data_IF_541020524053
#
_entry.id   IF_541020524053
#
_cell.length_a   1.000
_cell.length_b   1.000
_cell.length_c   1.000
_cell.angle_alpha   90.00
_cell.angle_beta   90.00
_cell.angle_gamma   90.00
#
_symmetry.space_group_name_H-M   'P 1'
#
loop_
_entity.id
_entity.type
_entity.pdbx_description
1 polymer ?
#
# COMPACT_ATOMS: atom_id res chain seq x y z
N UNK A 1 14.23 -33.25 53.20
CA UNK A 1 15.58 -32.22 52.62
C UNK A 1 15.63 -32.68 50.96
N UNK A 2 14.48 -32.17 50.68
CA UNK A 2 14.15 -32.47 49.23
C UNK A 2 14.57 -31.21 48.71
N UNK A 3 15.34 -30.58 47.81
CA UNK A 3 15.21 -29.42 47.20
C UNK A 3 14.36 -29.11 46.00
N UNK A 4 13.52 -28.41 46.09
CA UNK A 4 12.22 -28.48 45.32
C UNK A 4 13.00 -27.28 44.13
N UNK A 5 12.37 -27.91 42.81
CA UNK A 5 12.97 -27.11 41.40
C UNK A 5 12.59 -25.83 41.59
N UNK A 6 13.79 -24.56 41.20
CA UNK A 6 12.86 -23.61 40.91
C UNK A 6 12.08 -23.07 40.02
N UNK A 7 11.24 -22.49 39.75
CA UNK A 7 10.14 -22.24 39.09
C UNK A 7 11.26 -21.05 38.28
N UNK A 8 11.51 -20.79 36.76
CA UNK A 8 11.76 -20.11 36.19
C UNK A 8 11.23 -19.04 36.16
N UNK A 9 10.81 -17.12 35.97
CA UNK A 9 10.28 -16.17 36.39
C UNK A 9 9.70 -15.49 35.04
N UNK A 10 9.71 -16.52 33.64
CA UNK A 10 9.62 -15.54 32.66
C UNK A 10 8.45 -16.08 31.47
N UNK A 11 7.79 -16.76 32.37
CA UNK A 11 6.55 -17.88 31.42
C UNK A 11 5.57 -17.63 32.30
N UNK A 12 4.35 -17.04 32.44
CA UNK A 12 3.34 -17.60 33.12
C UNK A 12 2.64 -18.52 32.22
N UNK A 13 1.93 -19.89 32.04
CA UNK A 13 0.79 -20.02 30.98
C UNK A 13 1.36 -20.99 30.10
N UNK A 14 2.25 -22.61 31.22
CA UNK A 14 2.34 -23.75 30.54
C UNK A 14 0.89 -24.57 31.06
N UNK A 15 0.10 -24.08 30.45
CA UNK A 15 -1.13 -25.06 31.10
C UNK A 15 -2.03 -24.53 30.85
N UNK A 16 -2.06 -24.85 28.96
CA UNK A 16 -3.55 -25.62 28.04
C UNK A 16 -4.77 -24.60 28.16
N UNK A 17 -4.37 -23.52 26.74
CA UNK A 17 -5.34 -22.70 26.55
C UNK A 17 -5.16 -22.71 24.87
N UNK A 18 -5.92 -22.89 23.94
CA UNK A 18 -5.02 -23.20 22.53
C UNK A 18 -5.55 -21.90 22.12
N UNK A 19 -5.53 -20.78 22.59
CA UNK A 19 -6.11 -19.85 21.93
C UNK A 19 -5.44 -18.22 22.64
N UNK A 20 -4.28 -18.63 22.70
CA UNK A 20 -3.11 -17.34 23.11
C UNK A 20 -2.92 -16.85 22.16
N UNK A 21 -2.92 -16.10 21.69
CA UNK A 21 -2.67 -15.01 20.69
C UNK A 21 -1.34 -14.58 20.78
N UNK A 22 0.05 -14.51 19.75
CA UNK A 22 0.91 -14.15 20.19
C UNK A 22 1.28 -12.78 19.55
N UNK A 23 0.36 -11.72 20.11
CA UNK A 23 0.68 -10.31 19.98
C UNK A 23 1.94 -9.61 20.08
N UNK A 24 2.80 -10.18 20.56
CA UNK A 24 4.11 -9.74 21.01
C UNK A 24 4.89 -9.77 19.47
N UNK A 25 5.37 -10.97 19.15
CA UNK A 25 5.10 -11.71 18.05
C UNK A 25 4.58 -10.83 16.69
N UNK A 26 3.45 -10.77 16.36
CA UNK A 26 2.79 -10.03 15.66
C UNK A 26 3.54 -8.41 15.52
N UNK A 27 3.19 -7.84 16.95
CA UNK A 27 4.15 -6.37 16.89
C UNK A 27 5.38 -6.22 16.65
N UNK A 28 6.46 -7.17 17.00
CA UNK A 28 7.58 -7.10 15.83
C UNK A 28 8.13 -7.46 14.85
N UNK A 29 7.06 -8.38 13.86
CA UNK A 29 7.13 -8.95 12.51
C UNK A 29 7.81 -10.15 12.93
N UNK A 30 7.69 -11.12 14.26
CA UNK A 30 8.53 -12.18 14.57
C UNK A 30 7.53 -13.08 14.33
N UNK A 31 6.63 -12.84 13.37
CA UNK A 31 5.60 -14.18 13.27
C UNK A 31 5.38 -14.51 11.51
N UNK A 32 4.84 -15.62 11.36
CA UNK A 32 4.93 -15.96 9.66
C UNK A 32 3.29 -15.55 9.20
N UNK A 33 3.67 -15.29 8.17
CA UNK A 33 2.59 -14.63 6.91
C UNK A 33 1.02 -14.85 7.41
N UNK A 34 0.71 -16.07 7.67
CA UNK A 34 -0.11 -16.82 7.60
C UNK A 34 -0.62 -16.80 8.82
N UNK A 35 -0.17 -16.70 9.85
CA UNK A 35 -0.40 -16.40 11.42
C UNK A 35 -0.76 -14.78 11.74
N UNK A 36 0.18 -14.15 11.08
CA UNK A 36 0.27 -12.43 11.24
C UNK A 36 -1.51 -11.88 10.40
N UNK A 37 -1.59 -12.93 9.15
CA UNK A 37 -3.28 -12.52 8.51
C UNK A 37 -4.11 -13.01 9.42
N UNK A 38 -4.25 -13.57 10.19
CA UNK A 38 -5.25 -14.35 11.32
C UNK A 38 -5.10 -13.08 12.72
N UNK A 39 -3.55 -13.24 13.00
CA UNK A 39 -4.12 -12.15 13.85
C UNK A 39 -4.46 -10.80 13.47
N UNK A 40 -4.66 -10.47 12.49
CA UNK A 40 -4.81 -9.17 11.78
C UNK A 40 -6.46 -9.03 11.74
N UNK A 41 -7.34 -10.44 11.42
CA UNK A 41 -8.38 -10.44 11.68
C UNK A 41 -8.67 -10.37 12.53
N UNK A 42 -8.53 -11.13 13.53
CA UNK A 42 -9.04 -11.02 15.25
C UNK A 42 -8.99 -10.04 15.33
N UNK A 43 -8.27 -8.79 15.32
CA UNK A 43 -7.92 -7.66 15.90
C UNK A 43 -8.64 -6.29 15.75
N UNK A 44 -9.50 -7.48 14.31
CA UNK A 44 -10.53 -6.02 13.77
C UNK A 44 -12.00 -6.57 14.15
N UNK A 45 -12.30 -7.50 15.06
CA UNK A 45 -13.75 -7.80 15.39
C UNK A 45 -13.75 -7.80 17.12
N UNK A 46 -12.11 -8.25 17.58
CA UNK A 46 -12.10 -7.74 19.15
C UNK A 46 -11.07 -6.68 19.67
N UNK A 47 -12.32 -5.80 20.11
CA UNK A 47 -12.19 -4.29 20.89
C UNK A 47 -11.01 -4.88 22.33
N UNK A 48 -11.32 -6.05 23.13
CA UNK A 48 -10.39 -6.47 23.82
C UNK A 48 -8.68 -6.58 23.66
N UNK A 49 -8.86 -7.61 22.81
CA UNK A 49 -7.45 -7.99 22.02
C UNK A 49 -6.48 -6.72 21.12
N UNK A 50 -7.25 -5.71 20.92
CA UNK A 50 -7.34 -4.56 20.20
C UNK A 50 -6.57 -3.87 21.39
N UNK A 51 -6.81 -3.55 22.78
CA UNK A 51 -6.28 -2.78 23.78
C UNK A 51 -5.06 -3.35 24.13
N UNK A 52 -5.50 -5.01 24.40
CA UNK A 52 -4.00 -5.39 24.79
C UNK A 52 -2.34 -5.02 23.96
N UNK A 53 -2.93 -5.81 22.17
CA UNK A 53 -2.28 -5.10 21.67
C UNK A 53 -1.58 -3.46 21.88
N UNK A 54 -2.17 -2.28 22.16
CA UNK A 54 -2.14 -1.19 21.98
C UNK A 54 -1.22 -1.08 24.13
N UNK A 55 -1.57 -1.57 24.88
CA UNK A 55 -0.49 -1.84 25.92
C UNK A 55 0.47 -2.19 25.95
N UNK A 56 0.74 -3.36 25.10
CA UNK A 56 1.98 -4.52 24.46
C UNK A 56 2.71 -3.35 23.69
N UNK A 57 2.60 -2.77 22.74
CA UNK A 57 3.18 -1.63 21.59
C UNK A 57 3.60 -0.37 22.67
N UNK A 58 2.81 0.24 23.57
CA UNK A 58 3.07 1.39 24.28
C UNK A 58 4.56 1.28 25.28
N UNK A 59 4.65 -0.30 25.71
CA UNK A 59 5.73 -0.69 26.19
C UNK A 59 7.05 -0.47 25.79
N UNK A 60 7.11 -1.01 24.32
CA UNK A 60 8.08 -0.69 23.87
C UNK A 60 8.88 0.36 23.42
N UNK A 61 10.36 0.03 24.21
CA UNK A 61 11.44 1.32 24.12
C UNK A 61 11.51 1.81 23.00
N UNK A 62 11.10 3.54 22.96
CA UNK A 62 11.28 4.17 21.98
C UNK A 62 12.57 5.01 21.94
N UNK A 63 13.13 4.63 22.88
CA UNK A 63 14.50 5.74 22.85
C UNK A 63 15.54 5.21 21.79
N UNK A 64 16.59 5.99 21.14
CA UNK A 64 17.08 5.29 20.49
C UNK A 64 18.71 4.66 21.92
N UNK A 65 19.23 4.60 23.09
CA UNK A 65 19.56 4.24 23.96
C UNK A 65 19.83 2.64 23.81
N UNK A 66 18.85 1.88 23.31
CA UNK A 66 18.88 0.35 22.68
C UNK A 66 19.03 -0.07 21.75
N UNK A 67 19.32 1.02 20.77
CA UNK A 67 19.52 0.57 19.06
C UNK A 67 21.07 0.56 18.65
N UNK A 68 21.81 -0.71 17.99
CA UNK A 68 22.67 -0.21 18.00
C UNK A 68 23.17 0.32 16.64
N UNK A 69 23.19 1.42 16.43
CA UNK A 69 23.26 2.26 15.48
C UNK A 69 24.55 1.58 14.47
N UNK A 70 24.78 0.81 13.77
CA UNK A 70 26.03 0.08 13.22
C UNK A 70 25.87 1.32 11.76
N UNK A 71 27.03 1.81 11.63
CA UNK A 71 26.83 2.56 10.44
C UNK A 71 26.73 2.24 8.99
N UNK A 72 25.66 2.18 8.31
CA UNK A 72 25.67 1.70 7.44
C UNK A 72 27.09 1.07 6.28
N UNK A 73 27.54 -0.13 6.05
CA UNK A 73 28.24 -0.16 5.28
C UNK A 73 28.94 1.25 3.90
N UNK A 74 30.28 1.39 3.80
CA UNK A 74 30.46 2.90 3.24
C UNK A 74 29.72 2.59 1.17
N UNK A 75 29.59 3.24 0.84
CA UNK A 75 29.43 3.43 -0.21
C UNK A 75 27.80 2.57 -0.54
N UNK A 76 27.01 1.93 0.52
CA UNK A 76 25.56 1.42 0.37
C UNK A 76 24.86 2.75 -0.39
N UNK A 77 24.79 3.82 -0.04
CA UNK A 77 24.00 4.96 -0.78
C UNK A 77 24.10 4.70 -2.28
N UNK A 78 25.35 4.74 -2.67
CA UNK A 78 26.00 4.95 -4.02
C UNK A 78 25.05 3.43 -4.85
N UNK A 79 25.55 2.64 -4.32
CA UNK A 79 25.44 1.14 -4.97
C UNK A 79 23.68 1.35 -4.72
N UNK A 80 22.88 1.67 -3.59
CA UNK A 80 21.36 1.40 -3.52
C UNK A 80 20.52 2.90 -4.87
N UNK A 81 21.23 3.47 -5.44
CA UNK A 81 21.23 5.06 -6.40
C UNK A 81 21.31 4.38 -8.05
N UNK A 82 23.06 3.80 -7.68
CA UNK A 82 23.28 2.92 -8.80
C UNK A 82 22.23 1.54 -9.75
N UNK A 83 21.51 0.57 -8.08
CA UNK A 83 20.87 0.22 -8.59
C UNK A 83 19.99 0.59 -9.10
N UNK A 84 19.28 1.98 -8.81
CA UNK A 84 17.49 2.56 -8.98
C UNK A 84 17.82 3.02 -10.62
N UNK A 85 18.73 3.61 -10.60
CA UNK A 85 19.11 4.16 -11.75
C UNK A 85 19.21 2.69 -12.79
N UNK A 86 19.80 1.89 -12.67
CA UNK A 86 19.60 0.45 -13.52
C UNK A 86 18.44 0.18 -13.72
N UNK A 87 17.57 -0.20 -12.58
CA UNK A 87 16.22 -0.33 -12.77
C UNK A 87 15.42 0.43 -13.42
N UNK A 88 15.50 2.29 -13.64
CA UNK A 88 14.95 3.32 -13.92
C UNK A 88 15.28 2.80 -15.54
N UNK A 89 16.24 2.47 -15.72
CA UNK A 89 17.11 2.55 -17.36
C UNK A 89 16.33 0.65 -17.93
N UNK A 90 16.56 0.07 -17.22
CA UNK A 90 15.69 -1.34 -17.49
C UNK A 90 14.50 -1.40 -17.80
N UNK A 91 13.36 -0.63 -17.60
CA UNK A 91 12.05 -0.17 -17.15
C UNK A 91 11.30 -1.78 -16.78
N UNK A 92 11.96 -2.07 -15.74
CA UNK A 92 11.60 -3.47 -15.56
C UNK A 92 11.52 -3.07 -13.36
N UNK A 93 10.77 -2.64 -13.04
CA UNK A 93 10.28 -2.16 -11.85
C UNK A 93 9.73 -4.22 -11.33
N UNK A 94 10.61 -4.48 -10.80
CA UNK A 94 10.19 -5.77 -9.79
C UNK A 94 8.89 -5.60 -8.87
N UNK A 95 7.83 -6.39 -8.92
CA UNK A 95 6.56 -6.33 -7.95
C UNK A 95 7.25 -6.07 -6.66
N UNK A 96 7.06 -4.88 -6.10
CA UNK A 96 7.10 -5.07 -4.19
C UNK A 96 6.52 -6.05 -3.43
N UNK A 97 7.27 -7.46 -3.12
CA UNK A 97 6.35 -8.35 -2.84
C UNK A 97 6.82 -9.56 -3.59
N UNK A 98 8.05 -9.87 -4.07
CA UNK A 98 9.06 -10.71 -4.48
C UNK A 98 9.76 -10.91 -3.07
N UNK A 99 8.87 -12.11 -2.39
CA UNK A 99 9.47 -12.65 -1.29
C UNK A 99 10.86 -13.29 -1.79
N UNK A 100 12.15 -13.22 -1.75
CA UNK A 100 13.37 -14.25 -2.09
C UNK A 100 13.03 -15.19 -1.50
N UNK A 101 12.16 -16.06 -1.92
CA UNK A 101 12.53 -17.45 -1.53
C UNK A 101 13.49 -18.45 -3.04
N UNK A 102 14.19 -18.99 -2.28
CA UNK A 102 14.99 -19.62 -3.34
C UNK A 102 16.20 -19.88 -4.69
N UNK A 103 16.76 -18.53 -4.55
CA UNK A 103 18.06 -18.96 -5.68
C UNK A 103 19.06 -19.26 -4.53
N UNK A 104 19.92 -20.54 -4.84
CA UNK A 104 21.14 -20.92 -3.76
C UNK A 104 22.36 -19.60 -4.35
N UNK A 105 22.28 -18.66 -3.82
CA UNK A 105 23.64 -17.79 -4.55
C UNK A 105 24.90 -18.45 -3.66
N UNK A 106 25.89 -18.93 -4.76
CA UNK A 106 27.12 -20.07 -4.41
C UNK A 106 27.64 -18.95 -4.05
N UNK A 107 28.56 -18.83 -3.08
CA UNK A 107 29.77 -17.29 -3.05
C UNK A 107 30.65 -18.30 -3.65
N UNK A 108 31.50 -17.78 -5.10
CA UNK A 108 32.55 -18.43 -5.72
C UNK A 108 33.75 -18.01 -4.92
N UNK A 109 34.40 -18.35 -3.91
CA UNK A 109 35.56 -17.62 -3.42
C UNK A 109 36.89 -19.14 -4.19
N UNK A 110 37.80 -18.59 -4.65
CA UNK A 110 39.15 -19.30 -5.30
C UNK A 110 39.74 -19.30 -4.48
N UNK A 111 39.82 -21.05 -4.40
CA UNK A 111 41.12 -21.43 -3.95
C UNK A 111 41.88 -22.29 -4.70
N UNK A 112 43.01 -21.85 -4.19
CA UNK A 112 44.59 -22.06 -5.32
C UNK A 112 44.28 -23.94 -5.57
N UNK A 113 45.16 -24.32 -6.53
CA UNK A 113 45.86 -25.68 -6.93
C UNK A 113 45.78 -26.44 -6.11
N UNK A 114 45.95 -27.84 -6.81
CA UNK A 114 47.05 -28.87 -6.97
C UNK A 114 46.50 -30.01 -7.61
N UNK A 115 47.71 -30.95 -8.45
CA UNK A 115 47.60 -31.90 -9.45
C UNK A 115 47.22 -33.00 -9.43
N UNK A 116 47.18 -33.38 -10.71
CA UNK A 116 47.17 -35.22 -11.12
C UNK A 116 46.52 -36.13 -10.57
N UNK A 117 45.97 -37.18 -11.43
CA UNK A 117 46.24 -38.21 -11.75
C UNK A 117 45.30 -38.78 -12.64
N UNK A 118 45.91 -39.62 -13.79
CA UNK A 118 45.49 -39.96 -15.25
C UNK A 118 44.08 -40.78 -15.19
N UNK A 119 43.80 -40.82 -16.41
CA UNK A 119 42.86 -41.60 -17.15
C UNK A 119 43.37 -42.79 -17.66
N UNK A 120 42.06 -43.40 -17.03
CA UNK A 120 42.12 -45.45 -18.17
C UNK A 120 40.78 -45.17 -18.81
N UNK A 121 41.39 -46.02 -20.05
CA UNK A 121 40.58 -45.82 -21.47
C UNK A 121 39.79 -47.44 -21.40
N UNK A 122 38.83 -47.61 -22.15
CA UNK A 122 37.97 -48.65 -23.19
C UNK A 122 38.14 -49.74 -23.25
N UNK A 123 37.26 -50.91 -23.49
CA UNK A 123 36.85 -52.01 -23.88
C UNK A 123 35.64 -52.79 -23.97
N UNK A 124 35.02 -52.76 -25.18
CA UNK A 124 34.63 -53.57 -25.53
C UNK A 124 33.94 -54.93 -25.63
N UNK A 125 32.93 -54.75 -26.07
CA UNK A 125 32.28 -56.08 -27.33
C UNK A 125 32.08 -57.56 -26.40
N UNK A 126 30.67 -57.85 -26.99
CA UNK A 126 30.19 -58.79 -27.49
C UNK A 126 30.26 -59.99 -26.19
N UNK A 127 28.95 -60.28 -26.15
CA UNK A 127 28.60 -62.27 -26.07
C UNK A 127 27.19 -62.41 -26.32
N UNK A 128 26.83 -62.91 -27.49
CA UNK A 128 25.37 -62.98 -27.62
C UNK A 128 24.82 -64.75 -27.02
N UNK A 129 23.54 -64.73 -27.08
CA UNK A 129 22.10 -65.65 -27.38
C UNK A 129 22.17 -66.91 -26.14
N UNK A 130 21.32 -66.93 -25.46
CA UNK A 130 20.47 -68.02 -25.54
C UNK A 130 18.92 -67.41 -25.07
N UNK A 131 18.06 -67.60 -26.30
CA UNK A 131 16.73 -67.86 -25.74
C UNK A 131 16.16 -69.29 -25.33
N UNK A 132 15.31 -69.00 -24.33
CA UNK A 132 14.13 -70.08 -25.83
C UNK A 132 12.51 -69.20 -25.41
N UNK A 133 11.82 -69.18 -26.63
CA UNK A 133 10.55 -69.10 -27.35
C UNK A 133 9.81 -69.34 -26.44
N UNK A 134 8.75 -68.76 -25.89
CA UNK A 134 7.49 -69.08 -25.81
C UNK A 134 6.12 -69.40 -26.77
N UNK A 135 5.58 -69.76 -27.61
CA UNK A 135 4.74 -69.84 -28.80
C UNK A 135 3.81 -69.44 -28.26
N UNK A 136 2.84 -68.61 -29.52
CA UNK A 136 1.46 -68.36 -29.01
C UNK A 136 0.20 -69.13 -28.64
N UNK A 137 -1.24 -68.43 -28.19
CA UNK A 137 -2.43 -69.33 -28.66
C UNK A 137 -3.37 -67.71 -28.59
N UNK A 138 -3.66 -67.60 -29.83
CA UNK A 138 -5.30 -66.82 -29.85
C UNK A 138 -6.65 -67.14 -29.52
N UNK A 139 -7.18 -66.92 -28.09
CA UNK A 139 -8.56 -67.46 -28.34
C UNK A 139 -9.65 -66.22 -28.25
N UNK A 140 -10.13 -65.83 -29.27
CA UNK A 140 -11.26 -65.10 -29.48
C UNK A 140 -12.24 -66.00 -28.59
N UNK A 141 -13.13 -65.23 -27.83
CA UNK A 141 -14.37 -65.03 -27.51
C UNK A 141 -14.62 -64.26 -26.38
N UNK A 142 -15.08 -63.12 -26.22
CA UNK A 142 -16.53 -62.29 -25.97
C UNK A 142 -16.41 -63.01 -24.81
N UNK A 143 -16.23 -62.17 -23.84
CA UNK A 143 -17.05 -61.82 -22.19
C UNK A 143 -17.43 -60.01 -22.44
N UNK A 144 -18.58 -60.14 -22.56
CA UNK A 144 -19.38 -58.35 -22.52
C UNK A 144 -19.26 -57.69 -21.18
N UNK A 145 -18.25 -56.72 -21.63
CA UNK A 145 -18.12 -55.60 -20.75
C UNK A 145 -19.38 -54.42 -21.26
N UNK A 146 -19.90 -54.05 -20.11
CA UNK A 146 -21.29 -53.42 -20.55
C UNK A 146 -21.10 -51.76 -21.28
N UNK A 147 -22.21 -51.91 -21.80
CA UNK A 147 -22.28 -50.15 -22.74
C UNK A 147 -22.02 -48.98 -21.79
N UNK A 148 -20.64 -48.93 -21.07
CA UNK A 148 -19.98 -47.67 -20.06
C UNK A 148 -19.60 -46.61 -20.71
N UNK A 149 -19.53 -46.75 -22.57
CA UNK A 149 -18.86 -45.98 -23.11
C UNK A 149 -19.62 -44.40 -23.16
N UNK A 150 -20.55 -44.39 -23.25
CA UNK A 150 -21.23 -43.20 -22.64
C UNK A 150 -20.95 -42.07 -21.75
N UNK A 151 -20.89 -42.84 -20.48
CA UNK A 151 -20.74 -41.96 -19.39
C UNK A 151 -19.28 -41.64 -18.99
N UNK A 152 -18.26 -42.61 -19.66
CA UNK A 152 -16.81 -41.81 -20.13
C UNK A 152 -16.48 -40.86 -20.44
N UNK A 153 -17.33 -40.53 -21.82
CA UNK A 153 -16.50 -39.50 -22.51
C UNK A 153 -17.60 -38.58 -22.13
N UNK A 154 -19.04 -38.50 -21.47
CA UNK A 154 -19.79 -37.43 -20.96
C UNK A 154 -18.27 -36.51 -19.85
N UNK A 155 -17.63 -37.70 -19.19
CA UNK A 155 -16.73 -36.87 -17.93
C UNK A 155 -15.95 -37.00 -18.29
N UNK A 156 -14.75 -36.92 -19.74
CA UNK A 156 -13.79 -36.12 -20.50
C UNK A 156 -14.30 -34.73 -20.88
N UNK A 157 -15.44 -34.68 -21.44
CA UNK A 157 -15.74 -33.46 -21.71
C UNK A 157 -15.95 -32.84 -20.57
N UNK A 158 -16.94 -32.96 -19.66
CA UNK A 158 -16.88 -32.33 -17.69
C UNK A 158 -15.51 -31.76 -17.52
N UNK A 159 -14.29 -32.30 -17.25
CA UNK A 159 -13.11 -31.87 -16.53
C UNK A 159 -12.30 -30.95 -17.73
N UNK A 160 -12.79 -31.44 -19.47
CA UNK A 160 -12.24 -30.43 -19.63
C UNK A 160 -12.99 -28.88 -19.80
N UNK A 161 -14.12 -29.31 -19.75
CA UNK A 161 -14.72 -28.26 -20.07
C UNK A 161 -14.87 -27.38 -18.16
N UNK A 162 -14.43 -27.86 -17.19
CA UNK A 162 -14.26 -27.54 -15.57
C UNK A 162 -13.03 -27.56 -15.96
N UNK A 163 -11.88 -27.60 -16.17
CA UNK A 163 -10.25 -26.85 -16.13
C UNK A 163 -10.49 -25.42 -16.77
N UNK A 164 -11.13 -25.42 -18.03
CA UNK A 164 -11.31 -24.12 -18.70
C UNK A 164 -11.83 -23.12 -18.00
N UNK A 165 -13.17 -23.58 -17.30
CA UNK A 165 -13.84 -22.56 -16.54
C UNK A 165 -13.16 -22.28 -15.35
N UNK A 166 -12.04 -22.86 -14.67
CA UNK A 166 -11.29 -22.79 -13.38
C UNK A 166 -10.46 -21.62 -14.27
N UNK A 167 -9.67 -21.99 -15.35
CA UNK A 167 -8.39 -20.93 -16.04
C UNK A 167 -9.48 -19.87 -16.25
N UNK A 168 -10.54 -19.71 -16.81
CA UNK A 168 -11.33 -18.44 -17.07
C UNK A 168 -11.30 -17.82 -15.90
N UNK A 169 -11.78 -18.51 -15.09
CA UNK A 169 -12.30 -17.38 -13.69
C UNK A 169 -10.94 -17.25 -12.78
N UNK A 170 -10.01 -17.77 -12.79
CA UNK A 170 -8.50 -17.39 -12.46
C UNK A 170 -8.20 -16.08 -13.51
N UNK A 171 -8.10 -16.06 -14.61
CA UNK A 171 -7.94 -15.14 -15.39
C UNK A 171 -8.81 -13.88 -15.16
N UNK A 172 -9.90 -13.82 -15.07
CA UNK A 172 -10.83 -12.96 -14.49
C UNK A 172 -10.48 -12.11 -13.37
N UNK A 173 -10.03 -13.31 -12.25
CA UNK A 173 -9.55 -12.38 -10.90
C UNK A 173 -8.09 -11.78 -10.93
N UNK A 174 -7.37 -12.32 -12.27
CA UNK A 174 -6.19 -11.67 -12.24
C UNK A 174 -6.39 -10.14 -12.76
N UNK A 175 -7.17 -10.02 -13.96
CA UNK A 175 -7.64 -9.05 -14.38
C UNK A 175 -8.00 -7.79 -13.92
N UNK A 176 -9.15 -8.53 -12.74
CA UNK A 176 -9.60 -7.31 -12.01
C UNK A 176 -8.82 -6.77 -11.47
N UNK A 177 -7.79 -7.46 -10.79
CA UNK A 177 -7.30 -7.23 -9.36
C UNK A 177 -6.08 -6.22 -10.56
N UNK A 178 -5.66 -6.87 -11.33
CA UNK A 178 -4.28 -5.63 -12.04
C UNK A 178 -4.96 -4.75 -12.59
N UNK A 179 -6.11 -4.33 -13.01
CA UNK A 179 -6.89 -2.71 -13.14
C UNK A 179 -6.78 -2.51 -11.83
N UNK A 180 -7.46 -2.97 -10.45
CA UNK A 180 -7.32 -2.21 -9.54
C UNK A 180 -6.04 -1.75 -9.20
N UNK A 181 -4.85 -2.54 -9.04
CA UNK A 181 -3.10 -1.78 -9.13
C UNK A 181 -3.16 -0.95 -9.69
N UNK A 182 -3.59 -0.99 -11.22
CA UNK A 182 -3.48 -0.17 -12.31
C UNK A 182 -3.70 1.45 -11.82
N UNK A 183 -5.08 1.57 -11.29
CA UNK A 183 -5.94 2.44 -10.61
C UNK A 183 -5.25 3.21 -9.60
N UNK A 184 -4.64 2.26 -8.32
CA UNK A 184 -4.39 2.70 -7.38
C UNK A 184 -2.83 3.39 -7.70
N UNK A 185 -1.75 2.67 -8.74
CA UNK A 185 -0.23 3.47 -8.78
C UNK A 185 -0.73 4.90 -9.65
N UNK A 186 -1.84 4.97 -10.08
CA UNK A 186 -2.34 6.42 -11.25
C UNK A 186 -3.31 7.14 -10.47
N UNK A 187 -3.83 6.83 -9.42
CA UNK A 187 -3.94 7.85 -8.11
C UNK A 187 -2.15 8.79 -7.32
N UNK A 188 -1.61 7.46 -7.22
CA UNK A 188 -0.16 7.82 -6.38
C UNK A 188 0.57 8.89 -7.63
N UNK A 189 0.47 8.86 -8.42
CA UNK A 189 1.22 9.29 -9.77
C UNK A 189 0.16 10.78 -9.33
N UNK A 190 -0.65 10.71 -10.00
CA UNK A 190 -1.41 12.01 -9.70
C UNK A 190 -0.99 12.81 -8.39
N UNK A 191 -1.08 12.20 -7.34
CA UNK A 191 -0.53 12.58 -6.37
C UNK A 191 0.76 13.35 -6.27
N UNK A 192 1.67 12.64 -6.44
CA UNK A 192 3.35 12.74 -6.72
C UNK A 192 3.26 14.10 -7.78
N UNK A 193 2.50 14.18 -8.90
CA UNK A 193 2.42 14.96 -9.77
C UNK A 193 1.76 16.56 -8.90
N UNK A 194 0.61 16.37 -8.57
CA UNK A 194 0.21 17.87 -7.71
C UNK A 194 1.10 18.29 -6.32
N UNK A 195 1.99 17.25 -6.25
CA UNK A 195 3.28 17.63 -5.15
C UNK A 195 3.96 18.31 -6.21
N UNK A 196 4.91 18.08 -6.85
CA UNK A 196 5.36 18.85 -7.75
C UNK A 196 4.84 19.97 -8.13
N UNK A 197 3.89 20.20 -8.09
CA UNK A 197 3.12 21.10 -8.79
C UNK A 197 3.21 22.39 -7.80
N UNK A 198 3.02 21.64 -6.20
CA UNK A 198 2.72 22.44 -4.88
C UNK A 198 4.26 22.83 -4.64
N UNK A 199 5.09 22.17 -5.31
CA UNK A 199 6.82 22.85 -4.99
C UNK A 199 7.25 24.11 -5.73
N UNK A 200 6.76 23.92 -7.16
CA UNK A 200 6.70 24.44 -8.50
C UNK A 200 6.05 26.12 -7.68
N UNK A 201 5.20 25.65 -7.08
CA UNK A 201 3.94 27.09 -6.82
C UNK A 201 5.09 27.66 -5.67
N UNK A 202 5.34 27.28 -4.45
CA UNK A 202 6.30 27.39 -3.31
C UNK A 202 7.49 28.20 -3.82
N UNK A 203 7.88 27.99 -4.55
CA UNK A 203 9.11 28.45 -5.39
C UNK A 203 9.14 29.65 -6.35
N UNK A 204 7.62 29.46 -6.88
CA UNK A 204 7.38 31.55 -7.50
C UNK A 204 6.83 31.79 -6.44
N UNK A 205 6.11 31.66 -5.07
CA UNK A 205 5.21 32.48 -4.02
C UNK A 205 6.26 32.43 -2.58
N UNK A 206 7.63 32.56 -3.29
CA UNK A 206 8.61 32.63 -1.63
C UNK A 206 8.07 31.98 -0.28
N UNK A 207 8.23 30.83 -0.80
CA UNK A 207 7.46 29.39 -0.03
C UNK A 207 6.18 29.16 0.24
N UNK A 208 5.12 30.50 -0.07
CA UNK A 208 3.74 29.82 0.45
C UNK A 208 3.33 28.98 -0.55
N UNK A 209 3.00 28.08 -0.09
CA UNK A 209 1.59 27.00 -0.53
C UNK A 209 0.11 27.83 -1.12
N UNK A 210 -0.34 27.30 -2.10
CA UNK A 210 -1.78 28.21 -2.55
C UNK A 210 -2.93 28.07 -1.60
N UNK A 211 -2.62 29.41 -1.09
CA UNK A 211 -4.09 29.57 -0.10
C UNK A 211 -4.47 31.10 -0.86
N UNK A 212 -6.07 30.98 -0.30
CA UNK A 212 -6.76 32.61 -0.67
C UNK A 212 -6.93 33.34 0.08
N UNK A 213 -7.19 34.49 0.04
CA UNK A 213 -7.24 36.02 0.94
C UNK A 213 -8.14 36.03 1.79
N UNK A 214 -8.11 35.73 3.00
CA UNK A 214 -9.44 35.63 4.11
C UNK A 214 -10.52 36.82 3.04
N UNK A 215 -12.20 36.04 3.27
CA UNK A 215 -12.94 36.73 2.88
C UNK A 215 -13.47 36.68 1.06
N UNK A 216 -12.31 35.99 0.57
CA UNK A 216 -12.89 35.25 -0.71
C UNK A 216 -13.45 33.87 -0.77
N UNK A 217 -14.20 33.94 -2.01
CA UNK A 217 -14.40 32.42 -2.46
C UNK A 217 -13.07 31.49 -2.28
N UNK A 218 -12.06 31.42 -2.58
CA UNK A 218 -10.64 30.84 -2.24
C UNK A 218 -10.51 30.63 -0.82
N UNK A 219 -11.41 30.93 0.20
CA UNK A 219 -10.86 30.52 1.84
C UNK A 219 -11.02 29.26 2.02
N UNK A 220 -11.09 28.18 1.02
CA UNK A 220 -11.38 26.74 1.22
C UNK A 220 -10.24 26.05 0.74
N UNK A 221 -10.36 24.61 1.58
CA UNK A 221 -9.09 23.61 1.06
C UNK A 221 -8.64 23.34 0.05
N UNK A 222 -10.44 23.33 -0.86
CA UNK A 222 -10.08 23.21 -2.26
C UNK A 222 -9.51 24.24 -3.24
N UNK A 223 -9.06 25.54 -2.69
CA UNK A 223 -8.69 26.49 -3.52
C UNK A 223 -7.21 26.52 -4.10
N UNK A 224 -6.53 25.07 -4.23
CA UNK A 224 -5.16 24.95 -4.58
C UNK A 224 -5.42 24.43 -5.84
N UNK A 225 -6.12 23.85 -6.23
CA UNK A 225 -6.39 23.27 -7.30
C UNK A 225 -6.63 24.80 -8.91
N UNK A 226 -7.63 25.55 -8.36
CA UNK A 226 -7.92 26.82 -8.67
C UNK A 226 -6.50 27.73 -9.30
N UNK A 227 -5.86 27.86 -8.42
CA UNK A 227 -4.72 28.76 -8.20
C UNK A 227 -3.25 28.09 -8.73
N UNK A 228 -2.93 26.54 -8.72
CA UNK A 228 -2.18 25.77 -9.87
C UNK A 228 -2.75 25.89 -10.99
N UNK A 229 -4.10 25.90 -11.21
CA UNK A 229 -4.56 25.98 -12.57
C UNK A 229 -4.14 27.21 -13.13
N UNK A 230 -4.40 28.27 -12.66
CA UNK A 230 -3.87 29.54 -13.08
C UNK A 230 -2.55 30.05 -13.66
N UNK A 231 -1.80 29.11 -12.72
CA UNK A 231 0.00 29.04 -13.11
C UNK A 231 0.32 28.23 -14.36
N UNK A 232 -0.54 27.43 -14.71
CA UNK A 232 -0.75 26.20 -15.62
C UNK A 232 0.18 24.64 -14.92
N UNK A 233 0.07 24.95 -13.87
CA UNK A 233 0.76 23.70 -13.44
C UNK A 233 0.64 22.69 -13.15
N UNK A 234 -1.33 22.48 -13.21
CA UNK A 234 -1.91 21.26 -13.31
C UNK A 234 -3.02 21.42 -14.73
N UNK A 235 -3.36 20.13 -14.65
CA UNK A 235 -4.07 19.77 -15.63
C UNK A 235 -5.63 19.69 -14.42
N UNK A 236 -7.21 19.43 -15.57
CA UNK A 236 -8.04 19.12 -14.98
C UNK A 236 -8.26 17.72 -14.37
N UNK A 237 -7.69 16.69 -15.41
CA UNK A 237 -8.02 15.48 -14.98
C UNK A 237 -6.53 15.00 -13.69
N UNK A 238 -5.78 15.83 -13.16
CA UNK A 238 -4.56 15.70 -12.07
C UNK A 238 -5.15 15.56 -10.80
N UNK A 239 -6.37 16.42 -10.74
CA UNK A 239 -7.01 16.42 -9.36
C UNK A 239 -7.87 15.62 -9.09
N UNK A 240 -8.03 14.39 -9.81
CA UNK A 240 -9.22 13.07 -9.82
C UNK A 240 -8.58 11.94 -9.78
N UNK A 241 -9.19 10.94 -8.84
CA UNK A 241 -8.68 9.72 -8.40
C UNK A 241 -9.65 9.12 -9.64
N UNK A 242 -8.67 8.13 -10.54
CA UNK A 242 -9.25 7.36 -11.55
C UNK A 242 -9.70 5.51 -10.70
N UNK A 243 -9.65 5.39 -9.36
CA UNK A 243 -10.51 4.90 -8.78
C UNK A 243 -12.09 5.69 -7.58
N UNK A 244 -12.05 6.54 -8.13
CA UNK A 244 -13.06 7.64 -7.62
C UNK A 244 -14.70 7.13 -8.45
N UNK A 245 -16.01 7.24 -8.05
CA UNK A 245 -16.77 7.41 -8.28
C UNK A 245 -16.98 8.55 -9.67
N UNK A 246 -16.26 9.22 -9.12
CA UNK A 246 -16.19 10.78 -10.22
C UNK A 246 -15.36 10.38 -11.67
N UNK A 247 -14.46 9.88 -10.77
CA UNK A 247 -13.92 9.05 -12.74
C UNK A 247 -14.87 8.29 -13.55
N UNK A 248 -15.26 7.37 -12.42
CA UNK A 248 -16.05 5.94 -13.81
C UNK A 248 -17.30 6.76 -14.00
N UNK A 249 -18.07 8.23 -13.99
CA UNK A 249 -19.02 8.18 -14.77
C UNK A 249 -18.80 9.31 -15.65
N UNK A 250 -17.31 9.90 -15.90
CA UNK A 250 -17.12 10.22 -16.74
C UNK A 250 -18.02 11.83 -17.28
N UNK A 251 -18.03 12.38 -15.70
CA UNK A 251 -18.12 13.98 -15.97
C UNK A 251 -16.92 14.84 -15.94
N UNK A 252 -17.23 15.50 -17.25
CA UNK A 252 -16.36 16.85 -17.45
C UNK A 252 -16.04 17.66 -16.45
N UNK A 253 -15.58 17.14 -15.73
CA UNK A 253 -14.82 17.91 -14.58
C UNK A 253 -13.59 19.25 -15.20
N UNK A 254 -13.83 20.16 -14.70
CA UNK A 254 -12.87 21.48 -15.32
C UNK A 254 -12.89 22.57 -13.66
N UNK A 255 -11.99 22.53 -13.58
CA UNK A 255 -11.69 23.06 -12.68
C UNK A 255 -11.92 24.81 -12.75
N UNK A 256 -12.84 25.34 -11.86
CA UNK A 256 -13.09 27.15 -12.36
C UNK A 256 -11.56 28.19 -11.88
N UNK A 257 -12.00 28.87 -13.09
CA UNK A 257 -10.85 29.97 -12.91
C UNK A 257 -11.41 30.57 -11.81
N UNK A 258 -10.24 31.70 -10.91
CA UNK A 258 -10.44 32.65 -9.69
C UNK A 258 -11.70 33.08 -9.76
N UNK A 259 -11.29 34.32 -10.97
CA UNK A 259 -12.16 35.24 -11.40
C UNK A 259 -13.51 34.88 -11.87
N UNK A 260 -13.78 33.78 -12.02
CA UNK A 260 -15.08 33.08 -12.19
C UNK A 260 -15.89 32.84 -10.64
N UNK A 261 -15.01 32.31 -10.03
CA UNK A 261 -15.59 32.04 -8.18
C UNK A 261 -16.42 33.40 -8.01
N UNK A 262 -15.40 34.52 -8.42
CA UNK A 262 -16.43 35.83 -7.46
C UNK A 262 -17.69 36.28 -8.18
N UNK A 263 -17.71 35.89 -9.76
CA UNK A 263 -19.00 36.22 -10.29
C UNK A 263 -20.03 35.21 -9.72
N UNK A 264 -20.01 33.86 -9.42
CA UNK A 264 -20.77 33.12 -8.97
C UNK A 264 -22.03 33.19 -8.34
N UNK A 265 -23.39 32.39 -8.69
CA UNK A 265 -24.24 32.86 -7.78
C UNK A 265 -23.82 32.18 -6.65
N UNK A 266 -24.50 32.64 -5.19
CA UNK A 266 -24.41 31.89 -3.72
C UNK A 266 -24.24 30.16 -3.62
N UNK A 267 -25.19 29.40 -4.78
CA UNK A 267 -25.54 28.44 -4.63
C UNK A 267 -24.46 27.35 -5.79
N UNK A 268 -24.18 28.44 -6.91
CA UNK A 268 -22.64 28.07 -7.58
C UNK A 268 -21.44 27.99 -7.04
N UNK A 269 -21.43 28.80 -6.61
CA UNK A 269 -20.19 28.81 -5.86
C UNK A 269 -20.16 28.08 -4.65
N UNK A 270 -21.36 27.60 -3.76
CA UNK A 270 -20.72 26.47 -2.77
C UNK A 270 -20.55 24.83 -3.40
N UNK A 271 -21.41 24.98 -4.92
CA UNK A 271 -20.99 23.94 -5.51
C UNK A 271 -19.28 23.37 -5.86
N UNK A 272 -19.35 24.94 -6.64
CA UNK A 272 -17.91 25.08 -6.64
C UNK A 272 -16.62 24.70 -5.90
N UNK A 273 -17.00 25.62 -4.99
CA UNK A 273 -16.09 25.17 -3.87
C UNK A 273 -16.05 23.49 -3.30
N UNK A 274 -17.20 22.67 -3.18
CA UNK A 274 -17.55 21.89 -2.87
C UNK A 274 -16.68 20.92 -3.63
N UNK A 275 -16.41 20.92 -5.26
CA UNK A 275 -15.48 19.96 -6.44
C UNK A 275 -14.18 20.68 -6.58
N UNK A 276 -14.45 21.79 -7.02
CA UNK A 276 -12.86 22.23 -7.40
C UNK A 276 -11.61 22.02 -6.88
N UNK A 277 -11.37 21.35 -5.92
CA UNK A 277 -10.47 20.56 -5.29
C UNK A 277 -10.49 18.89 -5.59
N UNK A 278 -11.44 18.33 -6.45
CA UNK A 278 -11.56 17.03 -7.04
C UNK A 278 -11.06 16.47 -5.88
N UNK A 279 -10.79 14.92 -5.87
CA UNK A 279 -10.80 14.10 -5.03
C UNK A 279 -9.56 13.90 -4.28
N UNK A 280 -9.12 14.88 -4.33
CA UNK A 280 -7.69 14.69 -3.18
C UNK A 280 -8.22 15.82 -2.04
N UNK A 281 -7.70 16.03 -1.06
CA UNK A 281 -7.64 16.85 0.22
C UNK A 281 -6.42 17.30 0.37
N UNK A 282 -6.48 18.80 0.99
CA UNK A 282 -5.62 19.90 1.32
C UNK A 282 -5.63 19.77 2.07
N UNK A 283 -4.10 20.87 3.21
CA UNK A 283 -4.23 21.20 4.43
C UNK A 283 -5.27 22.43 4.68
N UNK A 284 -5.95 22.61 5.84
CA UNK A 284 -5.95 24.04 6.45
C UNK A 284 -5.32 24.91 6.95
N UNK A 285 -4.12 24.20 7.10
CA UNK A 285 -3.18 24.80 8.17
C UNK A 285 -3.28 24.61 9.26
N UNK A 286 -2.87 25.30 9.81
CA UNK A 286 -2.51 25.61 11.74
C UNK A 286 -2.80 27.01 11.66
N UNK A 287 -3.40 27.13 13.27
CA UNK A 287 -3.60 28.11 14.31
C UNK A 287 -2.91 28.45 15.57
N UNK A 288 -1.84 29.37 15.38
CA UNK A 288 -1.02 29.64 16.95
C UNK A 288 -1.55 31.33 17.90
N UNK A 289 -1.84 30.57 18.53
CA UNK A 289 -2.66 31.82 20.08
C UNK A 289 -3.97 32.72 18.93
N UNK A 290 -5.06 31.59 18.53
CA UNK A 290 -6.32 32.36 17.90
C UNK A 290 -5.99 32.59 16.34
N UNK A 291 -4.74 32.98 15.64
CA UNK A 291 -4.32 33.63 14.31
C UNK A 291 -4.11 32.83 13.06
N UNK A 292 -4.49 32.08 12.41
CA UNK A 292 -4.47 31.26 11.21
C UNK A 292 -3.64 31.90 10.72
N UNK A 293 -2.36 30.44 10.29
CA UNK A 293 -1.02 31.25 9.61
C UNK A 293 -0.82 30.78 8.34
N UNK A 294 -0.39 31.45 7.84
CA UNK A 294 -0.04 31.52 6.31
C UNK A 294 0.68 30.13 6.27
N UNK A 295 -0.55 29.14 4.85
CA UNK A 295 0.09 28.23 4.71
C UNK A 295 1.67 28.17 3.50
N UNK A 296 2.86 27.79 4.64
CA UNK A 296 4.08 27.97 3.54
C UNK A 296 4.62 26.86 4.03
N UNK A 297 5.95 25.98 3.02
CA UNK A 297 6.44 24.88 3.13
C UNK A 297 7.68 25.16 3.71
N UNK A 298 8.28 24.30 4.70
CA UNK A 298 9.31 24.10 5.54
C UNK A 298 10.20 23.06 5.12
N UNK A 299 9.46 21.93 4.32
CA UNK A 299 10.18 20.63 3.95
C UNK A 299 10.03 19.89 5.11
N UNK A 300 9.61 20.07 5.89
CA UNK A 300 8.76 18.85 7.20
C UNK A 300 8.84 17.53 6.55
N UNK A 301 9.36 16.25 7.30
CA UNK A 301 9.19 14.94 6.51
C UNK A 301 7.96 14.40 7.40
N UNK A 302 7.35 15.35 8.51
CA UNK A 302 6.15 15.13 9.29
C UNK A 302 4.97 15.60 9.14
N UNK A 303 4.73 16.92 8.14
CA UNK A 303 3.81 17.89 8.20
C UNK A 303 3.35 17.31 6.87
N UNK A 304 1.54 16.33 7.20
CA UNK A 304 1.17 16.29 5.85
C UNK A 304 0.41 17.71 5.14
N UNK A 305 0.39 17.41 3.81
CA UNK A 305 0.08 19.13 3.05
C UNK A 305 -1.25 18.10 2.08
N UNK A 306 -1.44 16.86 2.10
CA UNK A 306 -2.52 16.67 0.69
C UNK A 306 -2.54 14.98 0.94
N UNK A 307 -3.73 14.57 0.86
CA UNK A 307 -3.94 13.06 0.90
C UNK A 307 -5.04 12.52 0.02
N UNK A 308 -5.43 11.54 -0.41
CA UNK A 308 -6.42 11.20 -0.90
C UNK A 308 -7.92 11.13 -0.01
N UNK A 309 -8.79 11.55 -0.55
CA UNK A 309 -10.07 11.86 0.80
C UNK A 309 -10.63 10.48 0.96
N UNK A 310 -11.14 10.27 2.09
CA UNK A 310 -12.47 8.84 1.68
C UNK A 310 -13.39 9.54 2.14
N UNK A 311 -14.51 9.63 0.54
CA UNK A 311 -15.43 10.84 0.11
C UNK A 311 -16.31 10.54 1.63
N UNK A 312 -16.94 12.05 2.14
CA UNK A 312 -17.52 12.43 3.36
C UNK A 312 -19.11 11.58 3.07
N UNK A 313 -19.57 10.45 2.13
CA UNK A 313 -20.27 9.97 1.79
C UNK A 313 -20.39 8.50 2.06
N UNK A 314 -19.57 8.00 2.98
CA UNK A 314 -19.86 6.58 3.14
C UNK A 314 -19.63 5.53 1.99
N UNK A 315 -18.81 6.58 0.92
CA UNK A 315 -18.29 5.92 -0.17
C UNK A 315 -17.11 5.88 0.59
N UNK A 316 -16.71 4.05 0.96
CA UNK A 316 -15.33 4.00 1.06
C UNK A 316 -14.72 3.84 -0.10
N UNK A 317 -14.02 4.28 0.09
CA UNK A 317 -12.50 4.39 -0.92
C UNK A 317 -12.09 2.94 -0.85
N UNK A 318 -12.50 1.98 -1.77
CA UNK A 318 -12.32 0.04 -2.03
C UNK A 318 -11.12 0.16 -1.50
N UNK A 319 -10.27 1.06 -1.54
CA UNK A 319 -9.15 0.09 -0.75
C UNK A 319 -8.44 0.56 0.99
N UNK A 320 -8.39 0.03 1.35
CA UNK A 320 -7.70 -0.30 2.59
C UNK A 320 -6.10 0.70 2.95
N UNK A 321 -6.10 1.49 1.99
CA UNK A 321 -5.18 2.66 1.49
C UNK A 321 -5.36 4.04 1.67
N UNK A 322 -5.08 4.85 1.80
CA UNK A 322 -5.02 6.43 2.20
C UNK A 322 -3.55 6.88 1.77
N UNK A 323 -3.49 7.53 0.57
CA UNK A 323 -1.88 8.12 0.04
C UNK A 323 -1.97 9.45 0.59
N UNK A 324 -0.97 9.61 1.35
CA UNK A 324 -0.72 10.70 2.02
C UNK A 324 0.45 11.72 1.34
N UNK A 325 0.34 12.64 1.02
CA UNK A 325 1.65 13.52 0.78
C UNK A 325 2.56 14.41 1.67
N UNK A 326 3.21 14.25 2.11
CA UNK A 326 4.04 15.29 3.19
C UNK A 326 4.57 16.41 2.68
N UNK A 327 4.64 17.43 3.15
CA UNK A 327 5.73 18.88 2.96
C UNK A 327 6.89 18.50 2.40
N UNK A 328 7.92 17.74 2.75
CA UNK A 328 9.13 17.69 2.10
C UNK A 328 8.81 16.80 0.35
N UNK A 329 7.75 16.42 0.22
CA UNK A 329 7.29 16.09 -1.71
C UNK A 329 7.17 14.61 -0.85
N UNK A 330 7.44 13.79 -0.12
CA UNK A 330 7.65 12.10 0.32
C UNK A 330 6.04 11.45 0.21
N UNK A 331 5.69 10.57 -0.85
CA UNK A 331 4.46 9.69 -0.54
C UNK A 331 4.49 8.76 -0.04
N UNK A 332 3.72 8.69 1.34
CA UNK A 332 3.68 7.17 2.11
C UNK A 332 2.26 6.88 2.24
N UNK A 333 2.19 5.70 1.59
CA UNK A 333 0.82 4.83 1.30
C UNK A 333 0.32 4.15 3.11
N UNK A 334 -0.58 4.63 3.80
CA UNK A 334 -0.94 3.95 4.69
C UNK A 334 -2.37 2.95 4.41
N UNK A 335 -1.78 1.89 5.28
CA UNK A 335 -3.25 0.54 5.68
C UNK A 335 -3.95 1.04 7.32
N UNK A 336 -5.29 1.36 6.64
CA UNK A 336 -6.18 0.90 7.64
C UNK A 336 -6.21 -0.34 8.27
N UNK A 337 -6.68 -0.50 9.53
CA UNK A 337 -6.38 0.59 10.24
C UNK A 337 -5.03 0.66 10.83
N UNK A 338 -4.87 1.81 10.43
CA UNK A 338 -3.30 2.41 10.77
C UNK A 338 -3.08 2.30 11.75
N UNK A 339 -1.59 2.17 12.48
CA UNK A 339 -1.46 1.82 13.78
C UNK A 339 -1.93 3.48 14.42
N UNK A 340 -1.98 3.39 15.61
CA UNK A 340 -2.28 4.52 16.14
C UNK A 340 -1.67 6.01 16.54
N UNK A 341 -0.39 5.69 15.82
CA UNK A 341 0.37 7.30 15.21
C UNK A 341 -0.70 7.87 14.28
N UNK A 342 -1.44 7.14 13.45
CA UNK A 342 -1.93 7.92 12.03
C UNK A 342 -2.91 7.09 12.97
N UNK A 343 -4.05 7.61 13.43
CA UNK A 343 -5.40 7.48 13.55
C UNK A 343 -6.33 8.21 13.04
N UNK A 344 -7.37 8.77 12.44
CA UNK A 344 -8.33 9.39 11.91
C UNK A 344 -7.62 10.68 11.97
N UNK A 345 -6.89 11.47 12.74
CA UNK A 345 -5.99 12.13 13.17
C UNK A 345 -5.42 12.85 11.85
N UNK A 346 -5.59 12.46 10.91
CA UNK A 346 -5.21 13.24 9.64
C UNK A 346 -6.43 14.31 9.27
N UNK A 347 -7.62 13.73 9.37
CA UNK A 347 -8.95 14.45 9.16
C UNK A 347 -9.46 15.84 10.03
N UNK A 348 -8.69 15.25 11.05
CA UNK A 348 -9.47 16.56 12.07
C UNK A 348 -8.15 16.64 13.23
N UNK A 349 -8.49 17.63 13.56
CA UNK A 349 -6.98 18.40 14.50
C UNK A 349 -6.75 17.51 16.13
N UNK A 350 -6.36 17.28 16.49
CA UNK A 350 -5.89 17.12 18.11
C UNK A 350 -7.18 17.35 19.30
N UNK A 351 -7.91 18.12 18.79
CA UNK A 351 -8.86 18.85 19.64
C UNK A 351 -10.40 17.51 18.78
N UNK A 352 -9.83 17.07 18.00
CA UNK A 352 -11.05 16.27 16.94
C UNK A 352 -11.98 16.53 16.59
N UNK A 353 -11.64 17.99 15.58
CA UNK A 353 -12.59 18.63 15.14
C UNK A 353 -12.03 18.77 13.30
N UNK A 354 -12.94 18.83 12.89
CA UNK A 354 -12.27 19.42 11.16
C UNK A 354 -12.13 21.17 11.33
N UNK A 355 -10.82 21.53 11.58
CA UNK A 355 -10.49 22.78 11.45
C UNK A 355 -9.18 23.14 11.46
N UNK A 356 -8.61 23.88 11.65
CA UNK A 356 -6.85 23.92 11.20
C UNK A 356 -5.87 23.57 12.62
N UNK A 357 -5.06 23.07 12.48
CA UNK A 357 -4.10 22.47 13.59
C UNK A 357 -3.78 23.46 14.66
N UNK A 358 -3.80 23.10 15.65
CA UNK A 358 -3.20 23.93 16.82
C UNK A 358 -1.75 24.16 17.50
N UNK A 359 -1.29 23.30 16.50
CA UNK A 359 0.45 23.32 16.47
C UNK A 359 0.98 23.06 14.62
N UNK A 360 2.08 23.68 14.43
CA UNK A 360 3.03 22.72 12.89
C UNK A 360 2.53 21.67 13.03
N UNK A 361 2.55 20.85 13.87
CA UNK A 361 2.71 18.72 14.07
C UNK A 361 0.97 18.56 13.91
N UNK A 362 0.46 19.74 14.07
CA UNK A 362 -1.16 19.56 14.08
C UNK A 362 -1.84 19.44 12.50
N UNK A 363 -1.09 18.80 11.35
CA UNK A 363 -1.73 18.53 10.01
C UNK A 363 -3.29 18.35 9.96
N UNK A 364 -4.25 18.63 9.33
CA UNK A 364 -5.37 18.89 8.95
C UNK A 364 -5.67 18.79 7.47
N UNK A 365 -5.99 17.34 7.29
CA UNK A 365 -6.43 16.96 5.49
C UNK A 365 -8.33 17.76 5.41
N UNK A 366 -8.49 18.31 4.59
CA UNK A 366 -9.96 18.43 4.85
C UNK A 366 -10.14 18.59 3.46
N UNK A 367 -11.71 18.30 2.78
CA UNK A 367 -12.56 18.71 1.88
C UNK A 367 -12.24 20.06 0.71
N UNK A 368 -12.35 19.70 -0.23
CA UNK A 368 -12.56 21.08 -1.25
C UNK A 368 -13.35 22.34 -0.71
N UNK A 369 -14.35 21.75 0.02
CA UNK A 369 -15.07 23.10 0.47
C UNK A 369 -15.72 23.34 1.76
N UNK A 370 -14.58 22.75 2.74
CA UNK A 370 -14.28 23.18 3.50
C UNK A 370 -13.52 24.95 4.05
N UNK A 371 -13.62 25.45 4.45
CA UNK A 371 -13.29 26.83 5.13
C UNK A 371 -11.89 26.79 6.28
N UNK A 372 -11.20 27.15 5.59
CA UNK A 372 -9.51 27.66 6.73
C UNK A 372 -9.93 28.08 8.04
N UNK A 373 -10.96 29.26 7.57
CA UNK A 373 -11.52 30.46 8.97
C UNK A 373 -12.48 29.44 9.90
N UNK A 374 -13.39 28.41 9.03
CA UNK A 374 -14.24 28.16 10.55
C UNK A 374 -13.85 26.28 10.26
N UNK A 375 -14.52 26.15 11.65
CA UNK A 375 -14.67 25.10 11.97
C UNK A 375 -15.74 23.88 11.71
N UNK A 376 -15.70 22.96 10.92
CA UNK A 376 -17.50 22.40 11.14
C UNK A 376 -17.60 21.32 12.36
N UNK A 377 -18.21 21.90 12.50
CA UNK A 377 -18.98 20.86 14.13
C UNK A 377 -19.75 19.94 12.94
N UNK A 378 -18.92 18.58 12.91
CA UNK A 378 -19.99 17.31 12.87
C UNK A 378 -21.03 17.04 14.51
N UNK A 379 -22.25 17.47 14.39
CA UNK A 379 -22.87 17.53 15.53
C UNK A 379 -24.16 16.15 14.99
#
# INVERSE_FOLDING_TARGET
>A
MERTPRRDSLNPDDDGERDSVDLLGYLLGAVDPEEAAEIAARLECDPVLREQADRIYASLPRSDEYWSNEPPPPGLADRTLAGLESLLDSGKVPPVGASHGDTPLTPTFPLETTPDSDPVTDGSSDTASLFPMSRLSPLAASDRLPAESRNWRALEWFVGLASVAIMACLLLQALLNSRHQARLLLCQDNLRSLGRALQDYAMMHRGLLPQGDSGTPLEVAGAYAPLLAQERLISDEQVLCPSSDAALTRVSFRIPKPYELERMSPTALAYAQSNMGGDFGFTLGYEVDGELQDLSTDGSPFRVIMADLPTAKGARHAGQVINVLFDDGHLSPFHRPATPLIDDSVFVNRAGRVAPGLDPDDSVIAPSGVSRVRALEFN
#
